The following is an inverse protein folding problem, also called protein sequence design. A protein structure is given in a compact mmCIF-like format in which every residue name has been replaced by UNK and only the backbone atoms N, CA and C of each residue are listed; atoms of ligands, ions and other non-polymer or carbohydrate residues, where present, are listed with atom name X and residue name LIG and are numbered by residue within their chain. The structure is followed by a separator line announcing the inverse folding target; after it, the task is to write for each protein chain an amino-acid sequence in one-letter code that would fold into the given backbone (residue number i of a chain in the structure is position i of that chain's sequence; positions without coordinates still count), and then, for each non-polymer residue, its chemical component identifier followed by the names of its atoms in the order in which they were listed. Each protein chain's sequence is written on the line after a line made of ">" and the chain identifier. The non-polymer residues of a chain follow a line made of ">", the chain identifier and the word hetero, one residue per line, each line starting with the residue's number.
data_IF_503908343689
#
_entry.id   IF_503908343689
#
_cell.length_a   1.000
_cell.length_b   1.000
_cell.length_c   1.000
_cell.angle_alpha   90.00
_cell.angle_beta   90.00
_cell.angle_gamma   90.00
#
_symmetry.space_group_name_H-M   'P 1'
#
loop_
_entity.id
_entity.type
_entity.pdbx_description
1 polymer ?
#
# COMPACT_ATOMS: atom_id res chain seq x y z
N UNK A 1 -18.80 -59.75 -0.71
CA UNK A 1 -18.55 -58.88 -0.38
C UNK A 1 -18.18 -57.22 0.25
N UNK A 2 -17.07 -57.79 1.18
CA UNK A 2 -16.20 -56.87 2.11
C UNK A 2 -15.50 -55.92 0.81
N UNK A 3 -15.04 -56.45 -0.20
CA UNK A 3 -14.39 -56.28 -1.23
C UNK A 3 -14.66 -55.19 -2.37
N UNK A 4 -16.03 -55.45 -2.32
CA UNK A 4 -16.59 -54.23 -3.08
C UNK A 4 -16.95 -53.07 -2.46
N UNK A 5 -17.22 -53.11 -1.05
CA UNK A 5 -17.37 -52.26 0.10
C UNK A 5 -16.20 -51.26 0.29
N UNK A 6 -15.44 -52.02 0.48
CA UNK A 6 -13.74 -51.33 0.18
C UNK A 6 -13.76 -50.68 -0.59
N UNK A 7 -14.00 -51.08 -1.97
CA UNK A 7 -13.31 -50.45 -3.39
C UNK A 7 -14.35 -49.37 -3.47
N UNK A 8 -15.40 -49.12 -2.92
CA UNK A 8 -16.75 -48.09 -3.42
C UNK A 8 -15.97 -46.89 -2.18
N UNK A 9 -15.56 -47.63 -0.81
CA UNK A 9 -15.07 -46.21 -0.31
C UNK A 9 -13.96 -45.84 -0.77
N UNK A 10 -12.72 -46.47 -1.14
CA UNK A 10 -11.86 -45.94 -1.88
C UNK A 10 -12.05 -45.01 -2.94
N UNK A 11 -13.27 -45.31 -3.84
CA UNK A 11 -13.84 -44.33 -5.15
C UNK A 11 -14.21 -42.87 -4.24
N UNK A 12 -14.97 -43.15 -2.80
CA UNK A 12 -15.77 -42.09 -2.75
C UNK A 12 -14.39 -41.67 -2.14
N UNK A 13 -13.80 -41.65 -1.18
CA UNK A 13 -12.15 -40.51 -1.09
C UNK A 13 -11.41 -40.05 -1.94
N UNK A 14 -11.16 -41.08 -3.01
CA UNK A 14 -10.46 -40.51 -4.10
C UNK A 14 -11.44 -39.13 -4.92
N UNK A 15 -12.30 -39.42 -4.66
CA UNK A 15 -13.55 -38.83 -5.38
C UNK A 15 -13.58 -37.12 -4.29
N UNK A 16 -13.67 -37.55 -2.92
CA UNK A 16 -13.30 -36.17 -2.33
C UNK A 16 -12.35 -35.82 -2.59
N UNK A 17 -10.93 -36.54 -2.21
CA UNK A 17 -9.86 -35.33 -2.66
C UNK A 17 -9.30 -34.69 -3.72
N UNK A 18 -10.07 -35.63 -4.71
CA UNK A 18 -10.33 -34.72 -6.27
C UNK A 18 -11.20 -33.64 -6.13
N UNK A 19 -12.18 -33.25 -5.48
CA UNK A 19 -13.14 -32.75 -5.55
C UNK A 19 -13.12 -31.62 -4.36
N UNK A 20 -12.31 -31.52 -3.93
CA UNK A 20 -11.42 -30.36 -2.62
C UNK A 20 -10.83 -29.64 -3.21
N UNK A 21 -9.98 -29.90 -4.86
CA UNK A 21 -9.43 -29.04 -5.57
C UNK A 21 -10.02 -27.86 -6.11
N UNK A 22 -10.03 -26.86 -5.86
CA UNK A 22 -10.27 -25.65 -6.17
C UNK A 22 -9.45 -24.67 -5.86
N UNK A 23 -8.87 -24.92 -7.54
CA UNK A 23 -8.25 -23.97 -8.50
C UNK A 23 -8.88 -22.71 -8.51
N UNK A 24 -8.80 -21.67 -7.62
CA UNK A 24 -8.57 -20.05 -7.62
C UNK A 24 -8.47 -19.79 -9.10
N UNK A 25 -8.61 -19.74 -10.30
CA UNK A 25 -8.22 -19.17 -11.34
C UNK A 25 -7.73 -17.66 -11.26
N UNK A 26 -7.34 -17.38 -11.19
CA UNK A 26 -6.83 -15.72 -11.22
C UNK A 26 -7.13 -15.05 -12.81
N UNK A 27 -7.74 -14.15 -12.99
CA UNK A 27 -7.93 -13.93 -14.40
C UNK A 27 -6.87 -12.30 -14.67
N UNK A 28 -6.20 -12.74 -15.54
CA UNK A 28 -5.42 -11.57 -15.84
C UNK A 28 -5.63 -10.23 -15.78
N UNK A 29 -5.55 -9.38 -15.05
CA UNK A 29 -5.52 -7.82 -14.69
C UNK A 29 -6.36 -7.33 -13.18
N UNK A 30 -5.70 -8.10 -12.27
CA UNK A 30 -5.47 -7.47 -10.77
C UNK A 30 -5.05 -6.55 -10.82
N UNK A 31 -5.78 -5.21 -10.82
CA UNK A 31 -5.61 -3.84 -10.12
C UNK A 31 -5.75 -4.17 -9.10
N UNK A 32 -4.96 -3.78 -8.32
CA UNK A 32 -5.12 -3.88 -6.06
C UNK A 32 -5.44 -2.10 -6.28
N UNK A 33 -6.03 -1.47 -5.23
CA UNK A 33 -6.57 -0.12 -5.12
C UNK A 33 -6.34 -0.45 -3.58
N UNK A 34 -5.67 0.51 -2.48
CA UNK A 34 -5.22 0.05 -1.11
C UNK A 34 -5.80 1.85 -1.02
N UNK A 35 -6.90 1.87 -0.19
CA UNK A 35 -7.27 3.56 0.09
C UNK A 35 -6.89 3.14 1.35
N UNK A 36 -5.95 4.42 2.23
CA UNK A 36 -5.56 4.69 3.71
C UNK A 36 -6.56 5.96 3.79
N UNK A 37 -7.39 5.01 4.73
CA UNK A 37 -8.29 6.49 5.94
C UNK A 37 -7.76 6.87 6.96
N UNK A 38 -6.76 7.54 8.01
CA UNK A 38 -6.46 7.11 8.59
C UNK A 38 -7.53 7.49 10.05
N UNK A 39 -7.26 7.20 11.16
CA UNK A 39 -8.37 7.89 12.47
C UNK A 39 -9.77 6.87 12.01
N UNK A 40 -9.89 5.98 11.43
CA UNK A 40 -11.60 5.71 11.45
C UNK A 40 -11.61 4.14 12.04
N UNK A 41 -12.63 4.69 12.79
CA UNK A 41 -13.13 3.46 13.61
C UNK A 41 -14.51 2.68 13.32
N UNK A 42 -14.61 1.30 13.85
CA UNK A 42 -15.19 0.78 13.02
C UNK A 42 -16.94 1.38 13.51
N UNK A 43 -17.23 1.88 13.99
CA UNK A 43 -18.79 2.49 14.01
C UNK A 43 -18.56 3.85 13.15
N UNK A 44 -17.80 4.02 12.48
CA UNK A 44 -17.49 5.36 11.52
C UNK A 44 -18.16 4.27 10.06
N UNK A 45 -17.66 3.24 9.94
CA UNK A 45 -18.37 2.07 9.05
C UNK A 45 -19.30 2.79 8.09
N UNK A 46 -20.22 2.56 9.42
CA UNK A 46 -21.92 2.87 9.76
C UNK A 46 -22.23 3.74 9.25
N UNK A 47 -21.67 4.63 8.45
CA UNK A 47 -22.05 5.71 8.41
C UNK A 47 -21.80 6.27 6.75
N UNK A 48 -20.96 5.27 6.21
CA UNK A 48 -20.22 5.24 4.86
C UNK A 48 -20.72 4.58 4.19
N UNK A 49 -22.28 4.90 3.38
CA UNK A 49 -22.49 3.44 2.39
C UNK A 49 -22.39 3.48 1.42
N UNK A 50 -21.08 3.66 0.88
CA UNK A 50 -20.44 3.31 -0.34
C UNK A 50 -19.50 2.08 0.43
N UNK A 51 -18.88 2.13 1.42
CA UNK A 51 -18.23 1.56 2.12
C UNK A 51 -18.99 0.48 2.81
N UNK A 52 -20.14 0.47 3.50
CA UNK A 52 -21.31 -0.80 3.26
C UNK A 52 -21.79 -1.42 2.35
N UNK A 53 -22.00 -0.79 1.12
CA UNK A 53 -21.97 -1.65 0.35
C UNK A 53 -21.03 -2.30 -0.22
N UNK A 54 -19.36 -1.54 -0.61
CA UNK A 54 -18.58 -2.53 -0.56
C UNK A 54 -18.24 -3.72 0.91
N UNK A 55 -19.02 -3.77 1.66
CA UNK A 55 -19.00 -4.74 2.68
C UNK A 55 -20.07 -6.21 2.17
N UNK A 56 -20.92 -5.53 2.51
CA UNK A 56 -21.90 -6.15 1.70
C UNK A 56 -21.85 -6.95 0.32
N UNK A 57 -20.98 -6.56 -0.61
CA UNK A 57 -20.69 -7.00 -2.24
C UNK A 57 -19.56 -7.57 -1.89
N UNK A 58 -18.95 -7.54 -0.12
CA UNK A 58 -17.15 -8.33 -0.64
C UNK A 58 -17.09 -8.86 0.63
N UNK A 59 -15.74 -8.36 1.04
CA UNK A 59 -15.62 -9.43 2.68
C UNK A 59 -15.42 -8.47 3.53
N UNK A 60 -14.80 -8.36 5.19
CA UNK A 60 -14.52 -7.55 5.94
C UNK A 60 -13.20 -8.35 6.52
N UNK A 61 -12.32 -7.61 6.73
CA UNK A 61 -10.99 -9.03 7.87
C UNK A 61 -10.39 -7.63 8.09
N UNK A 62 -10.56 -7.66 10.04
CA UNK A 62 -9.52 -7.38 10.47
C UNK A 62 -7.97 -7.54 10.07
N UNK A 63 -6.94 -6.59 10.19
CA UNK A 63 -5.83 -6.69 9.71
C UNK A 63 -5.10 -6.14 11.10
N UNK A 64 -3.89 -6.96 11.72
CA UNK A 64 -2.61 -6.21 12.62
C UNK A 64 -1.63 -6.32 11.98
N UNK A 65 -1.21 -4.72 11.73
CA UNK A 65 0.07 -4.17 11.04
C UNK A 65 0.85 -3.67 12.06
N UNK A 66 0.80 -4.18 13.37
CA UNK A 66 1.85 -3.78 14.70
C UNK A 66 3.38 -4.01 13.83
N UNK A 67 4.16 -3.01 14.00
CA UNK A 67 5.60 -3.22 13.53
C UNK A 67 6.32 -3.59 15.22
N UNK A 68 7.05 -3.13 15.14
CA UNK A 68 8.49 -3.43 16.20
C UNK A 68 8.39 -2.68 17.34
N UNK A 69 7.68 -1.30 17.41
CA UNK A 69 7.33 -0.68 18.72
C UNK A 69 6.68 -0.62 19.09
N UNK A 70 5.18 0.67 18.84
CA UNK A 70 4.71 0.86 19.18
C UNK A 70 2.92 0.87 17.58
N UNK A 71 2.03 1.27 17.85
CA UNK A 71 1.37 1.44 16.61
C UNK A 71 1.33 2.60 16.34
N UNK A 72 2.40 3.25 15.20
CA UNK A 72 2.27 4.40 14.74
C UNK A 72 2.24 4.30 13.16
N UNK A 73 1.57 5.27 12.46
CA UNK A 73 1.42 5.43 10.88
C UNK A 73 2.52 4.42 10.38
N UNK A 74 3.18 5.26 10.41
CA UNK A 74 4.85 4.94 9.40
C UNK A 74 5.18 3.47 10.10
N UNK A 75 5.12 2.53 10.96
CA UNK A 75 5.55 1.41 11.08
C UNK A 75 4.29 0.40 10.37
N UNK A 76 3.44 0.56 10.95
CA UNK A 76 1.89 0.13 10.17
C UNK A 76 2.39 -0.19 8.63
N UNK A 77 2.47 1.07 7.94
CA UNK A 77 2.81 1.16 6.71
C UNK A 77 3.66 0.39 5.96
N UNK A 78 4.89 0.76 6.66
CA UNK A 78 6.25 -0.40 6.18
C UNK A 78 6.25 -1.46 6.15
N UNK A 79 5.46 -2.40 7.55
CA UNK A 79 5.34 -3.48 7.82
C UNK A 79 4.11 -4.05 6.76
N UNK A 80 3.30 -3.63 6.49
CA UNK A 80 2.41 -3.96 5.21
C UNK A 80 3.32 -4.08 3.51
N UNK A 81 4.07 -2.92 3.32
CA UNK A 81 5.38 -3.05 2.40
C UNK A 81 6.40 -4.42 2.47
N UNK A 82 6.61 -4.38 4.24
CA UNK A 82 7.37 -5.24 4.13
C UNK A 82 7.68 -6.70 4.48
N UNK A 83 8.47 -7.81 3.88
CA UNK A 83 8.37 -9.33 4.39
C UNK A 83 8.23 -9.59 5.70
N UNK A 84 8.61 -8.21 6.96
CA UNK A 84 7.99 -8.32 8.46
C UNK A 84 7.90 -7.20 9.06
N UNK A 85 7.74 -7.59 10.30
CA UNK A 85 7.68 -6.43 11.23
C UNK A 85 8.93 -5.13 11.17
N UNK A 86 8.59 -4.20 10.98
CA UNK A 86 9.40 -2.99 10.10
C UNK A 86 9.54 -1.89 10.59
N UNK A 87 10.46 -1.44 11.63
CA UNK A 87 10.40 -0.57 12.09
C UNK A 87 10.49 1.21 11.39
N UNK A 88 9.55 1.87 11.41
CA UNK A 88 9.74 3.62 10.43
C UNK A 88 9.49 4.49 11.60
N UNK A 89 9.65 5.55 11.18
CA UNK A 89 9.12 7.26 11.74
C UNK A 89 9.09 8.40 10.21
N UNK A 90 8.50 9.50 11.30
CA UNK A 90 8.26 10.46 10.17
C UNK A 90 10.15 10.64 9.48
N UNK A 91 11.04 10.73 10.15
CA UNK A 91 12.33 10.89 9.62
C UNK A 91 12.79 10.02 8.42
N UNK A 92 12.46 8.52 8.68
CA UNK A 92 13.00 7.83 7.27
C UNK A 92 11.29 7.58 6.80
N UNK A 93 10.38 8.21 6.46
CA UNK A 93 9.42 7.93 5.94
C UNK A 93 8.89 9.11 4.82
N UNK A 94 9.97 9.91 4.57
CA UNK A 94 9.81 11.54 3.81
C UNK A 94 10.10 11.19 2.15
N UNK A 95 8.92 11.37 1.84
CA UNK A 95 8.34 11.03 0.33
C UNK A 95 8.17 12.36 -0.25
N UNK A 96 8.78 12.20 -1.55
CA UNK A 96 8.61 13.40 -2.55
C UNK A 96 8.18 13.47 -3.80
N UNK A 97 7.30 14.03 -4.65
CA UNK A 97 7.64 13.79 -6.09
C UNK A 97 9.46 14.24 -6.23
N UNK A 98 9.75 13.32 -7.09
CA UNK A 98 10.87 13.87 -7.28
C UNK A 98 11.27 14.71 -8.65
N UNK A 99 11.09 15.83 -8.45
CA UNK A 99 11.41 17.15 -9.66
C UNK A 99 12.17 17.69 -8.62
N UNK A 100 12.97 18.70 -9.82
CA UNK A 100 13.82 19.62 -9.28
C UNK A 100 14.79 19.47 -7.90
N UNK A 101 14.36 20.12 -6.73
CA UNK A 101 15.84 19.66 -5.51
C UNK A 101 15.31 18.11 -4.86
N UNK A 102 14.26 18.14 -5.20
CA UNK A 102 14.04 16.36 -4.37
C UNK A 102 14.51 15.31 -5.05
N UNK A 103 14.75 15.61 -6.46
CA UNK A 103 15.43 14.77 -7.16
C UNK A 103 16.82 15.16 -6.66
N UNK A 104 17.40 16.14 -6.60
CA UNK A 104 18.78 15.87 -6.05
C UNK A 104 19.20 15.78 -4.97
N UNK A 105 18.25 15.94 -4.38
CA UNK A 105 18.29 15.22 -2.91
C UNK A 105 18.76 14.10 -2.78
N UNK A 106 17.48 13.18 -3.64
CA UNK A 106 17.81 11.33 -3.54
C UNK A 106 19.02 11.17 -4.24
N UNK A 107 19.28 11.58 -5.35
CA UNK A 107 20.36 10.76 -6.05
C UNK A 107 21.35 11.54 -5.18
N UNK A 108 22.14 12.74 -4.53
CA UNK A 108 23.12 12.64 -3.90
C UNK A 108 23.09 11.66 -2.49
N UNK A 109 22.29 11.21 -2.04
CA UNK A 109 22.46 9.99 -1.17
C UNK A 109 22.21 8.55 -1.05
N UNK A 110 21.57 8.77 -2.64
CA UNK A 110 21.18 6.94 -2.86
C UNK A 110 21.95 6.44 -4.51
N UNK A 111 22.58 7.68 -4.89
CA UNK A 111 22.97 7.70 -6.42
C UNK A 111 22.07 7.82 -7.32
N UNK A 112 22.60 7.39 -8.71
CA UNK A 112 21.82 8.12 -9.93
C UNK A 112 20.65 7.28 -9.81
N UNK A 113 19.39 7.45 -10.94
CA UNK A 113 18.23 6.95 -11.35
C UNK A 113 18.68 6.74 -12.40
N UNK A 114 18.83 5.72 -13.26
CA UNK A 114 18.47 4.78 -14.36
C UNK A 114 16.79 5.00 -14.85
N UNK A 115 15.81 5.14 -14.01
CA UNK A 115 14.27 5.09 -14.58
C UNK A 115 13.63 6.23 -14.15
N UNK A 116 12.69 6.62 -15.02
CA UNK A 116 11.46 7.56 -14.27
C UNK A 116 10.62 7.49 -13.20
N UNK A 117 11.46 7.17 -12.00
CA UNK A 117 10.34 7.42 -10.41
C UNK A 117 9.42 8.40 -10.33
N UNK A 118 8.18 8.78 -10.39
CA UNK A 118 7.24 9.92 -9.79
C UNK A 118 7.70 10.30 -8.35
N UNK A 119 7.93 9.38 -7.37
CA UNK A 119 7.84 9.40 -5.79
C UNK A 119 9.12 8.90 -5.42
N UNK A 120 9.66 9.45 -4.36
CA UNK A 120 10.79 8.69 -4.20
C UNK A 120 11.18 9.26 -2.22
N UNK A 121 11.42 8.23 -1.43
CA UNK A 121 11.85 8.44 0.54
C UNK A 121 13.57 9.07 0.05
N UNK A 122 13.33 10.39 0.28
CA UNK A 122 14.71 10.74 0.61
C UNK A 122 15.31 10.27 1.86
N UNK A 123 14.64 9.61 2.53
CA UNK A 123 14.96 9.16 4.24
C UNK A 123 15.27 7.77 4.47
N UNK A 124 15.49 6.66 2.81
CA UNK A 124 15.56 5.59 2.83
C UNK A 124 16.96 4.87 3.52
N UNK A 125 17.84 5.79 3.56
CA UNK A 125 19.04 5.03 4.10
C UNK A 125 18.79 5.51 5.92
N UNK A 126 17.98 6.49 6.21
CA UNK A 126 17.61 6.51 7.86
C UNK A 126 17.09 4.80 8.38
N UNK A 127 16.10 4.13 7.39
CA UNK A 127 15.00 3.46 7.24
C UNK A 127 15.89 1.94 7.28
N UNK A 128 16.72 1.80 7.02
CA UNK A 128 17.62 0.95 6.53
C UNK A 128 18.38 0.74 7.53
N UNK A 129 18.68 2.05 8.24
CA UNK A 129 19.82 1.86 9.54
C UNK A 129 18.97 2.11 11.06
N UNK A 130 17.90 2.29 10.65
CA UNK A 130 17.12 1.68 11.73
C UNK A 130 16.85 0.45 11.79
N UNK A 131 16.92 -0.55 11.40
CA UNK A 131 16.38 -1.89 10.71
C UNK A 131 17.54 -2.71 10.85
N UNK A 132 18.44 -2.49 11.14
CA UNK A 132 19.99 -3.42 10.92
C UNK A 132 20.10 -4.16 11.58
N UNK A 133 19.18 -3.78 13.35
CA UNK A 133 19.72 -4.64 14.18
C UNK A 133 18.10 -5.36 14.69
N UNK A 134 17.20 -5.00 13.49
CA UNK A 134 16.08 -6.07 13.64
C UNK A 134 15.87 -7.12 13.64
N UNK A 135 15.50 -8.08 14.83
CA UNK A 135 14.97 -9.35 15.15
C UNK A 135 14.10 -10.23 14.05
N UNK A 136 13.42 -9.26 13.21
CA UNK A 136 12.65 -9.94 12.61
C UNK A 136 13.23 -9.77 10.94
N UNK A 137 14.89 -9.20 10.97
CA UNK A 137 15.41 -9.42 9.45
C UNK A 137 14.31 -8.99 8.47
N UNK A 138 14.29 -7.93 8.38
CA UNK A 138 12.74 -7.59 7.62
C UNK A 138 13.23 -7.34 5.69
N UNK A 139 12.96 -7.80 5.02
CA UNK A 139 13.23 -7.19 3.56
C UNK A 139 12.37 -5.86 3.07
N UNK A 140 12.97 -4.67 3.53
CA UNK A 140 12.41 -3.68 2.91
C UNK A 140 12.37 -3.18 1.62
N UNK A 141 10.54 -2.77 1.11
CA UNK A 141 10.35 -3.15 -0.46
C UNK A 141 9.72 -4.28 -0.84
N UNK A 142 9.39 -5.06 0.21
CA UNK A 142 9.15 -6.68 -0.68
C UNK A 142 8.08 -6.24 -1.50
N UNK A 143 7.59 -5.32 -1.02
CA UNK A 143 5.50 -5.73 -2.23
C UNK A 143 5.94 -5.01 -3.17
N UNK A 144 6.75 -3.75 -3.22
CA UNK A 144 7.51 -2.71 -4.56
C UNK A 144 8.09 -4.17 -5.28
N UNK A 145 9.53 -4.64 -4.80
CA UNK A 145 10.20 -5.57 -5.52
C UNK A 145 9.94 -6.65 -6.10
N UNK A 146 8.35 -7.17 -5.61
CA UNK A 146 8.33 -8.17 -5.85
C UNK A 146 7.36 -8.08 -6.90
N UNK A 147 6.79 -7.17 -7.58
CA UNK A 147 5.63 -6.21 -8.17
C UNK A 147 6.66 -5.93 -10.01
N UNK A 148 7.64 -5.20 -9.59
CA UNK A 148 8.98 -5.19 -10.17
C UNK A 148 9.01 -6.26 -10.91
N UNK A 149 10.07 -7.10 -10.20
CA UNK A 149 9.93 -8.25 -10.82
C UNK A 149 8.95 -9.16 -11.64
N UNK A 150 7.87 -8.78 -11.62
CA UNK A 150 6.78 -9.55 -12.02
C UNK A 150 6.68 -8.92 -13.10
N UNK A 151 7.36 -7.14 -13.77
CA UNK A 151 7.14 -6.54 -14.72
C UNK A 151 5.81 -5.63 -14.53
N UNK A 152 5.38 -5.75 -12.89
CA UNK A 152 4.47 -4.72 -12.57
C UNK A 152 4.72 -3.30 -12.09
N UNK A 153 4.12 -2.25 -12.26
CA UNK A 153 4.50 -0.71 -11.91
C UNK A 153 2.83 -0.44 -10.46
N UNK A 154 4.00 0.16 -9.72
CA UNK A 154 3.58 1.21 -8.18
C UNK A 154 2.95 2.44 -8.51
N UNK A 155 2.03 2.46 -8.02
CA UNK A 155 1.35 4.11 -7.61
C UNK A 155 0.88 5.10 -6.34
N UNK A 156 1.24 6.07 -6.14
CA UNK A 156 0.69 6.44 -5.07
C UNK A 156 0.00 7.84 -5.54
N UNK A 157 -1.45 8.15 -4.91
CA UNK A 157 -2.30 9.97 -5.24
C UNK A 157 -2.50 10.46 -3.42
N UNK A 158 -2.35 11.26 -3.28
CA UNK A 158 -3.07 11.71 -2.04
C UNK A 158 -2.04 12.05 -1.11
N UNK A 159 -2.29 12.76 -0.20
CA UNK A 159 -1.61 12.44 0.94
C UNK A 159 -2.23 12.95 2.12
N UNK A 160 -1.59 12.82 3.78
CA UNK A 160 -2.58 13.33 4.85
C UNK A 160 -1.71 14.40 5.33
N UNK A 161 -0.89 15.51 4.54
CA UNK A 161 -0.63 16.77 5.16
C UNK A 161 -1.52 17.60 5.64
N UNK A 162 -0.83 18.46 6.85
CA UNK A 162 -1.73 19.45 7.05
C UNK A 162 -1.42 21.12 7.04
N UNK A 163 -1.49 21.76 7.89
CA UNK A 163 -0.93 22.82 7.81
C UNK A 163 -0.02 23.14 8.28
N UNK A 164 1.06 21.75 9.59
CA UNK A 164 2.01 21.98 10.31
C UNK A 164 2.92 20.70 10.34
N UNK A 165 2.01 19.77 9.67
CA UNK A 165 2.69 18.48 9.39
C UNK A 165 3.12 17.90 7.77
N UNK A 166 3.66 17.28 7.59
CA UNK A 166 3.87 16.23 6.37
C UNK A 166 3.09 15.29 6.23
N UNK A 167 2.37 14.58 6.51
CA UNK A 167 1.59 13.75 6.18
C UNK A 167 1.74 12.07 5.21
N UNK A 168 2.96 11.97 4.53
CA UNK A 168 3.12 11.43 3.57
C UNK A 168 3.54 9.86 4.02
N UNK A 169 3.65 9.18 5.08
CA UNK A 169 4.14 8.07 5.28
C UNK A 169 3.58 6.51 4.57
N UNK A 170 2.11 7.01 4.00
CA UNK A 170 1.65 5.82 3.60
C UNK A 170 2.19 5.66 2.33
N UNK A 171 3.02 6.42 2.00
CA UNK A 171 3.40 6.37 0.63
C UNK A 171 4.51 4.73 0.77
N UNK A 172 4.99 4.63 2.03
CA UNK A 172 5.44 3.65 2.30
C UNK A 172 4.94 2.06 2.00
N UNK A 173 3.66 1.96 1.97
CA UNK A 173 3.05 0.88 1.69
C UNK A 173 3.37 0.42 -0.12
N UNK A 174 3.88 1.76 -1.11
CA UNK A 174 4.44 1.16 -2.47
C UNK A 174 5.55 1.05 -3.13
N UNK A 175 6.58 1.69 -1.87
CA UNK A 175 7.64 2.04 -2.46
C UNK A 175 8.47 -0.07 -2.79
N UNK A 176 9.34 0.30 -3.41
CA UNK A 176 9.99 -0.16 -3.46
C UNK A 176 11.53 -0.28 -2.69
N UNK A 177 12.60 -1.13 -2.35
CA UNK A 177 13.51 -1.53 -1.71
C UNK A 177 14.64 -0.22 -1.79
N UNK A 178 14.39 0.77 -3.00
CA UNK A 178 15.34 1.68 -2.88
C UNK A 178 14.93 2.72 -2.77
N UNK A 179 12.89 2.67 -1.98
CA UNK A 179 12.15 3.92 -1.69
C UNK A 179 12.02 4.56 -2.98
N UNK A 180 11.30 3.67 -3.98
CA UNK A 180 10.88 4.53 -5.22
C UNK A 180 9.46 4.03 -5.50
N UNK A 181 8.66 5.11 -6.04
CA UNK A 181 7.59 4.91 -6.99
C UNK A 181 7.09 5.59 -8.08
N UNK A 182 6.77 3.93 -9.27
CA UNK A 182 6.65 4.37 -10.49
C UNK A 182 5.90 5.69 -10.94
N UNK A 183 4.90 6.03 -10.44
CA UNK A 183 3.57 6.62 -10.86
C UNK A 183 2.87 7.36 -9.91
N UNK A 184 2.37 8.18 -9.69
CA UNK A 184 1.51 9.56 -8.65
C UNK A 184 2.61 10.66 -8.15
N UNK A 185 1.20 11.16 -7.28
CA UNK A 185 1.19 12.73 -6.87
C UNK A 185 0.54 13.08 -6.01
N UNK A 186 1.86 13.11 -4.90
CA UNK A 186 1.65 13.33 -3.57
C UNK A 186 2.39 14.80 -3.01
N UNK A 187 2.12 15.95 -3.83
CA UNK A 187 2.26 17.26 -3.49
C UNK A 187 0.72 18.08 -3.74
N UNK A 188 0.84 18.69 -5.03
CA UNK A 188 -0.08 19.60 -4.95
C UNK A 188 -1.61 18.72 -5.21
N UNK A 189 -2.28 17.68 -4.71
CA UNK A 189 -3.19 16.68 -5.17
C UNK A 189 -4.07 17.36 -4.49
N UNK A 190 -4.06 17.42 -3.45
CA UNK A 190 -5.43 18.15 -2.97
C UNK A 190 -6.22 19.56 -3.07
N UNK A 191 -7.42 19.62 -2.63
CA UNK A 191 -8.46 21.17 -2.44
C UNK A 191 -7.93 21.71 -1.21
N UNK A 192 -7.92 22.67 -1.38
CA UNK A 192 -8.26 24.16 0.14
C UNK A 192 -9.84 23.80 0.09
N UNK A 193 -10.08 23.56 1.10
CA UNK A 193 -11.48 23.68 1.55
C UNK A 193 -11.76 24.11 3.47
N UNK A 194 -11.69 25.30 3.79
CA UNK A 194 -11.65 25.65 5.06
C UNK A 194 -12.76 25.00 6.05
N UNK A 195 -13.64 24.29 5.36
CA UNK A 195 -14.81 23.51 6.08
C UNK A 195 -14.84 22.44 6.08
N UNK A 196 -13.57 21.76 5.88
CA UNK A 196 -12.84 20.80 6.10
C UNK A 196 -11.98 20.16 7.02
N UNK A 197 -11.77 19.13 7.30
CA UNK A 197 -11.04 18.90 8.64
C UNK A 197 -9.79 19.39 7.81
N UNK A 198 -8.63 20.21 8.67
CA UNK A 198 -7.58 20.72 8.49
C UNK A 198 -7.25 21.44 7.22
N UNK A 199 -8.56 21.60 6.97
CA UNK A 199 -8.66 22.94 5.47
C UNK A 199 -8.20 22.17 4.06
N UNK A 200 -8.17 20.80 4.02
CA UNK A 200 -7.98 19.98 2.60
C UNK A 200 -8.96 18.94 2.71
N UNK A 201 -9.10 18.77 1.29
CA UNK A 201 -9.83 17.44 0.71
C UNK A 201 -9.35 16.75 -0.44
N UNK A 202 -9.79 15.82 -0.44
CA UNK A 202 -9.31 14.96 -1.79
C UNK A 202 -9.82 15.86 -2.95
N UNK A 203 -9.32 15.57 -4.18
CA UNK A 203 -9.78 15.64 -5.46
C UNK A 203 -9.73 14.65 -6.47
N UNK A 204 -10.86 14.03 -6.07
CA UNK A 204 -11.00 13.19 -6.95
C UNK A 204 -11.41 12.97 -8.30
N UNK A 205 -11.61 14.12 -8.98
CA UNK A 205 -11.65 14.23 -10.94
C UNK A 205 -9.88 14.50 -10.87
N UNK A 206 -8.82 14.90 -10.21
CA UNK A 206 -7.40 15.30 -10.49
C UNK A 206 -6.98 13.64 -10.77
N UNK A 207 -7.14 13.12 -9.50
CA UNK A 207 -6.44 11.46 -8.92
C UNK A 207 -7.11 10.86 -10.45
N UNK A 208 -8.49 10.79 -10.62
CA UNK A 208 -8.86 10.20 -11.52
C UNK A 208 -8.01 10.43 -13.14
N UNK A 209 -8.05 11.75 -13.42
CA UNK A 209 -7.48 11.88 -14.15
C UNK A 209 -6.04 11.83 -14.63
N UNK A 210 -5.70 11.92 -13.32
CA UNK A 210 -3.91 11.41 -13.64
C UNK A 210 -3.60 10.21 -13.49
N UNK A 211 -4.30 9.53 -12.99
CA UNK A 211 -4.33 7.79 -12.97
C UNK A 211 -4.91 7.73 -14.42
N UNK A 212 -5.96 7.98 -14.70
CA UNK A 212 -6.01 7.21 -16.14
C UNK A 212 -5.17 7.74 -17.53
N UNK A 213 -4.02 8.72 -16.91
CA UNK A 213 -2.93 9.10 -17.30
C UNK A 213 -1.82 8.01 -17.81
N UNK A 214 -1.99 6.79 -16.87
CA UNK A 214 -0.80 6.13 -16.72
C UNK A 214 -0.38 4.88 -17.43
N UNK A 215 0.18 4.12 -18.51
CA UNK A 215 0.40 3.23 -19.58
C UNK A 215 1.55 3.00 -19.21
N UNK A 216 1.95 1.20 -18.66
CA UNK A 216 0.96 0.40 -18.54
C UNK A 216 0.26 0.83 -17.19
N UNK A 217 -1.20 0.01 -16.73
CA UNK A 217 -1.92 0.71 -15.76
C UNK A 217 -0.93 -0.16 -14.70
N UNK A 218 -1.48 0.90 -13.36
CA UNK A 218 -0.57 0.30 -12.30
C UNK A 218 -0.88 -1.02 -11.67
N UNK A 219 -0.49 -1.80 -11.34
CA UNK A 219 -1.29 -3.04 -10.39
C UNK A 219 -1.46 -2.81 -8.89
N UNK A 220 -0.73 -1.86 -8.27
CA UNK A 220 -0.92 -1.41 -7.17
C UNK A 220 -1.07 0.03 -6.87
N UNK A 221 -2.28 0.57 -6.71
CA UNK A 221 -2.71 1.88 -6.39
C UNK A 221 -2.76 2.23 -4.76
N UNK A 222 -1.98 2.89 -4.51
CA UNK A 222 -2.36 3.55 -3.03
C UNK A 222 -2.96 5.08 -3.11
N UNK A 223 -4.16 5.14 -2.52
CA UNK A 223 -4.71 5.78 -2.46
C UNK A 223 -5.05 6.74 -1.21
N UNK A 224 -4.29 8.09 -0.65
CA UNK A 224 -4.18 8.85 0.65
C UNK A 224 -5.21 9.63 0.99
N UNK A 225 -6.68 9.47 1.73
CA UNK A 225 -7.10 10.51 2.14
C UNK A 225 -6.68 11.77 3.13
N UNK A 226 -6.94 12.84 3.07
CA UNK A 226 -6.52 13.97 4.28
C UNK A 226 -6.96 13.80 5.11
N UNK A 227 -6.08 14.16 6.56
CA UNK A 227 -7.19 13.38 7.59
C UNK A 227 -8.43 14.07 8.29
N UNK A 228 -9.15 12.39 8.14
CA UNK A 228 -10.39 13.29 8.90
C UNK A 228 -10.30 12.83 10.09
N UNK A 229 -11.06 14.22 10.61
CA UNK A 229 -11.86 14.02 12.83
C UNK A 229 -12.96 13.76 12.73
N UNK A 230 -12.81 12.55 13.56
CA UNK A 230 -14.42 11.98 13.80
C UNK A 230 -15.25 12.71 14.99
#
# INVERSE_FOLDING_TARGET
>A
MRLKRLLLMAVIVLVVVISTFEYSYAEDGRKVYVIVINKLTLPDLDRMPNIQRLIEEGSIGLMNTRGVSTHNGAESFVTINSSAKTYANSSSSRFYNLRGEFLKIYRNRTGDLYENYAIGNIGIGGLYNQNENNKYTPYIGALGDSLHDAGHITAVFGNADTEEDIGRNSALIAMDSRGLIDHGNIDNILLEDIDYPYGFRTNYSRILMEMEGINPYPSLTVIVEPIQIT
#
